data_IF_279749759524
#
_entry.id   IF_279749759524
#
_cell.length_a   1.000
_cell.length_b   1.000
_cell.length_c   1.000
_cell.angle_alpha   90.00
_cell.angle_beta   90.00
_cell.angle_gamma   90.00
#
_symmetry.space_group_name_H-M   'P 1'
#
loop_
_entity.id
_entity.type
_entity.pdbx_description
1 polymer ?
#
# COMPACT_ATOMS: atom_id res chain seq x y z
N UNK A 1 9.91 2.38 20.05
CA UNK A 1 10.30 1.35 19.28
C UNK A 1 9.90 1.37 18.14
N UNK A 2 10.77 1.47 17.16
CA UNK A 2 10.81 1.67 15.42
C UNK A 2 10.47 0.44 14.66
N UNK A 3 9.08 -0.19 13.77
CA UNK A 3 9.11 -1.30 13.45
C UNK A 3 9.52 -0.75 12.01
N UNK A 4 10.41 -1.58 11.35
CA UNK A 4 10.96 -1.34 9.57
C UNK A 4 9.78 -2.12 9.01
N UNK A 5 9.65 -0.66 8.19
CA UNK A 5 8.66 -1.00 6.93
C UNK A 5 8.84 -0.55 5.70
N UNK A 6 8.31 -1.66 4.74
CA UNK A 6 8.54 -0.65 3.27
C UNK A 6 7.74 0.05 3.03
N UNK A 7 7.70 1.57 2.12
CA UNK A 7 6.54 2.20 1.68
C UNK A 7 6.87 1.95 -0.03
N UNK A 8 5.85 2.04 -0.59
CA UNK A 8 5.87 2.10 -1.76
C UNK A 8 4.88 3.74 -2.41
N UNK A 9 5.45 4.58 -2.83
CA UNK A 9 4.97 5.76 -3.38
C UNK A 9 4.06 5.61 -4.47
N UNK A 10 3.45 6.20 -5.18
CA UNK A 10 2.90 5.94 -6.58
C UNK A 10 2.97 7.39 -7.10
N UNK A 11 3.55 8.29 -7.31
CA UNK A 11 3.33 9.91 -7.96
C UNK A 11 2.95 9.97 -8.84
N UNK A 12 2.24 10.78 -9.07
CA UNK A 12 1.40 11.32 -10.93
C UNK A 12 0.40 10.42 -10.80
N UNK A 13 0.40 9.08 -10.37
CA UNK A 13 -0.69 8.12 -11.10
C UNK A 13 -2.17 8.56 -10.65
N UNK A 14 -2.75 9.29 -10.11
CA UNK A 14 -3.91 9.63 -9.11
C UNK A 14 -4.72 10.54 -9.86
N UNK A 15 -4.05 11.32 -10.82
CA UNK A 15 -4.58 12.21 -11.90
C UNK A 15 -5.90 11.87 -12.27
N UNK A 16 -6.79 10.85 -11.85
CA UNK A 16 -7.73 10.23 -12.37
C UNK A 16 -8.26 9.49 -11.35
N UNK A 17 -10.01 9.50 -11.26
CA UNK A 17 -10.77 9.04 -9.96
C UNK A 17 -10.22 7.62 -10.35
N UNK A 18 -10.56 6.53 -11.64
CA UNK A 18 -10.29 5.16 -11.76
C UNK A 18 -8.82 4.40 -11.01
N UNK A 19 -8.02 5.49 -11.27
CA UNK A 19 -6.78 4.81 -10.51
C UNK A 19 -6.50 5.10 -8.78
N UNK A 20 -7.41 5.99 -8.32
CA UNK A 20 -7.94 5.85 -6.73
C UNK A 20 -8.38 4.90 -6.05
N UNK A 21 -9.55 4.57 -7.15
CA UNK A 21 -10.70 3.47 -6.45
C UNK A 21 -9.63 1.89 -7.05
N UNK A 22 -8.87 1.99 -8.23
CA UNK A 22 -7.81 0.66 -8.47
C UNK A 22 -7.16 0.75 -7.01
N UNK A 23 -6.14 2.10 -6.53
CA UNK A 23 -5.55 1.49 -5.53
C UNK A 23 -5.85 1.58 -4.79
N UNK A 24 -7.39 1.87 -4.05
CA UNK A 24 -7.80 0.97 -2.71
C UNK A 24 -8.02 0.06 -2.58
N UNK A 25 -8.70 -0.57 -3.79
CA UNK A 25 -9.50 -1.72 -3.96
C UNK A 25 -7.71 -3.01 -3.83
N UNK A 26 -6.75 -2.69 -4.71
CA UNK A 26 -5.42 -3.47 -4.78
C UNK A 26 -5.22 -3.64 -2.93
N UNK A 27 -4.98 -2.33 -2.48
CA UNK A 27 -4.18 -1.96 -1.03
C UNK A 27 -5.22 -2.54 -0.11
N UNK A 28 -6.80 -2.79 -0.25
CA UNK A 28 -8.05 -4.05 0.11
C UNK A 28 -7.42 -4.91 0.30
N UNK A 29 -7.48 -5.68 -1.07
CA UNK A 29 -7.29 -6.80 -1.20
C UNK A 29 -5.69 -7.92 -0.90
N UNK A 30 -4.37 -7.24 -1.14
CA UNK A 30 -3.70 -6.96 -0.71
C UNK A 30 -3.61 -7.62 0.98
N UNK A 31 -4.56 -6.59 1.59
CA UNK A 31 -4.01 -6.45 2.98
C UNK A 31 -5.00 -7.93 3.28
N UNK A 32 -6.26 -8.12 3.23
CA UNK A 32 -7.04 -9.21 3.30
C UNK A 32 -6.28 -10.47 2.62
N UNK A 33 -5.30 -10.91 1.84
CA UNK A 33 -5.14 -11.87 1.37
C UNK A 33 -4.00 -11.77 2.31
N UNK A 34 -3.01 -10.87 2.57
CA UNK A 34 -1.66 -11.14 3.68
C UNK A 34 -2.31 -11.54 5.01
N UNK A 35 -3.42 -11.38 5.28
CA UNK A 35 -4.08 -12.04 6.76
C UNK A 35 -4.02 -13.42 6.29
N UNK A 36 -4.38 -14.10 5.14
CA UNK A 36 -4.58 -15.79 5.04
C UNK A 36 -3.40 -16.58 4.36
N UNK A 37 -2.09 -16.04 4.05
CA UNK A 37 -1.20 -16.55 3.13
C UNK A 37 0.11 -15.37 4.04
N UNK A 38 1.15 -16.56 4.64
CA UNK A 38 2.31 -16.16 4.69
C UNK A 38 3.42 -15.56 3.53
N UNK A 39 2.80 -15.95 2.60
CA UNK A 39 3.56 -15.86 0.97
C UNK A 39 2.82 -14.32 0.47
N UNK A 40 2.62 -13.52 0.86
CA UNK A 40 2.24 -12.33 0.25
C UNK A 40 1.91 -11.39 1.24
N UNK A 41 2.86 -10.38 0.93
CA UNK A 41 3.04 -9.10 1.76
C UNK A 41 1.84 -8.24 2.44
N UNK A 42 2.18 -8.58 3.28
CA UNK A 42 1.03 -7.56 4.65
C UNK A 42 1.14 -5.99 4.39
N UNK A 43 -0.05 -5.76 3.75
CA UNK A 43 0.13 -3.81 3.92
C UNK A 43 -0.91 -3.65 5.17
N UNK A 44 -0.32 -3.35 5.61
CA UNK A 44 -0.49 -2.49 7.00
C UNK A 44 -1.69 -1.73 6.89
N UNK A 45 -0.99 -0.10 6.12
CA UNK A 45 -2.04 0.64 5.78
C UNK A 45 -1.68 1.46 4.39
N UNK A 46 -2.70 2.34 4.29
CA UNK A 46 -2.61 3.10 3.03
C UNK A 46 -3.09 4.97 3.28
N UNK A 47 -2.47 5.65 2.44
CA UNK A 47 -3.08 6.93 2.23
C UNK A 47 -2.60 7.87 1.30
N UNK A 48 -2.78 8.92 1.54
CA UNK A 48 -2.55 10.42 0.44
C UNK A 48 -2.24 11.03 1.36
N UNK A 49 -0.94 11.74 0.83
CA UNK A 49 -0.18 12.78 1.32
C UNK A 49 -0.61 14.06 0.93
N UNK A 50 0.28 15.21 1.36
CA UNK A 50 -0.26 16.84 1.60
C UNK A 50 0.10 16.81 -0.39
N UNK A 51 0.78 16.51 -0.90
CA UNK A 51 0.94 16.25 -2.17
C UNK A 51 0.19 15.93 -3.51
N UNK A 52 -1.05 15.28 -3.00
CA UNK A 52 -2.07 13.92 -3.33
C UNK A 52 -1.38 13.03 -3.78
N UNK A 53 -0.06 12.32 -3.07
CA UNK A 53 0.79 11.64 -3.80
C UNK A 53 0.75 9.80 -2.91
N UNK A 54 -0.30 8.99 -3.08
CA UNK A 54 -0.82 7.58 -2.73
C UNK A 54 0.65 7.22 -2.62
N UNK A 55 0.52 6.27 -1.20
CA UNK A 55 1.53 5.36 -0.72
C UNK A 55 0.81 3.96 0.11
N UNK A 56 1.51 2.99 0.12
CA UNK A 56 1.40 1.83 1.02
C UNK A 56 1.74 1.74 1.86
N UNK A 57 1.81 1.04 3.06
CA UNK A 57 2.59 1.11 3.94
C UNK A 57 2.39 -0.63 3.98
N UNK A 58 4.01 -1.72 3.50
CA UNK A 58 4.04 -2.81 4.18
C UNK A 58 4.93 -3.68 4.98
N UNK A 59 4.86 -4.95 5.38
CA UNK A 59 5.72 -5.38 6.15
C UNK A 59 7.38 -5.19 5.14
N UNK A 60 8.54 -4.91 5.80
CA UNK A 60 9.80 -5.02 5.06
C UNK A 60 10.04 -6.69 4.81
N UNK A 61 10.36 -7.05 3.77
CA UNK A 61 11.01 -8.07 3.76
C UNK A 61 12.69 -7.98 3.27
N UNK A 62 13.14 -8.87 4.16
CA UNK A 62 14.33 -8.47 4.11
C UNK A 62 15.58 -10.07 2.98
N UNK A 63 15.50 -9.92 1.72
CA UNK A 63 15.91 -10.70 1.29
C UNK A 63 17.11 -11.39 0.86
#
# INVERSE_FOLDING_TARGET
GGVIVAVKFLSQALLNKRMRERFEQEATICALLGEKSIHIVRVRDYGVDENETSFYVMEYLEG
#
